data_IF_927481209445
#
_entry.id   IF_927481209445
#
_cell.length_a   1.000
_cell.length_b   1.000
_cell.length_c   1.000
_cell.angle_alpha   90.00
_cell.angle_beta   90.00
_cell.angle_gamma   90.00
#
_symmetry.space_group_name_H-M   'P 1'
#
loop_
_entity.id
_entity.type
_entity.pdbx_description
1 polymer ?
#
# COMPACT_ATOMS: atom_id res chain seq x y z
N UNK A 1 6.69 9.76 -6.63
CA UNK A 1 8.11 9.84 -5.37
C UNK A 1 9.02 8.82 -6.65
N UNK A 2 10.60 9.16 -6.60
CA UNK A 2 11.70 8.53 -7.52
C UNK A 2 12.49 7.34 -6.36
N UNK A 3 12.46 6.51 -6.93
CA UNK A 3 13.15 5.17 -5.87
C UNK A 3 14.47 5.34 -6.35
N UNK A 4 15.50 6.58 -6.02
CA UNK A 4 16.88 6.56 -6.30
C UNK A 4 17.47 5.37 -6.31
N UNK A 5 18.00 4.64 -7.01
CA UNK A 5 18.93 3.59 -6.59
C UNK A 5 19.10 2.06 -6.85
N UNK A 6 17.48 1.83 -7.55
CA UNK A 6 16.55 0.78 -8.00
C UNK A 6 17.68 0.10 -9.40
N UNK A 7 18.19 -1.35 -9.36
CA UNK A 7 18.39 -1.99 -10.93
C UNK A 7 17.75 -1.80 -11.98
N UNK A 8 16.28 -1.59 -11.33
CA UNK A 8 15.18 -1.60 -12.40
C UNK A 8 14.69 -0.55 -12.85
N UNK A 9 14.19 -0.37 -13.67
CA UNK A 9 13.37 0.71 -13.85
C UNK A 9 11.98 1.22 -13.09
N UNK A 10 11.50 2.12 -12.65
CA UNK A 10 10.73 2.38 -11.22
C UNK A 10 9.45 2.61 -12.69
N UNK A 11 9.42 3.42 -13.62
CA UNK A 11 8.56 4.05 -14.56
C UNK A 11 7.83 2.92 -15.00
N UNK A 12 8.82 1.89 -15.41
CA UNK A 12 8.06 0.73 -16.60
C UNK A 12 7.30 -0.15 -15.31
N UNK A 13 7.34 -0.74 -14.26
CA UNK A 13 6.88 -1.21 -13.72
C UNK A 13 5.84 -0.36 -12.73
N UNK A 14 5.71 0.92 -12.64
CA UNK A 14 4.34 1.60 -12.35
C UNK A 14 3.54 1.52 -13.02
N UNK A 15 3.94 1.87 -15.20
CA UNK A 15 3.21 1.56 -16.38
C UNK A 15 2.33 0.40 -16.03
N UNK A 16 3.11 -0.84 -16.05
CA UNK A 16 2.21 -1.72 -16.02
C UNK A 16 1.14 -2.11 -14.88
N UNK A 17 1.46 -1.64 -13.59
CA UNK A 17 0.59 -2.12 -12.71
C UNK A 17 -0.46 -0.73 -12.66
N UNK A 18 -0.65 0.68 -13.48
CA UNK A 18 -1.84 1.15 -13.53
C UNK A 18 -2.60 0.34 -15.02
N UNK A 19 -1.59 -0.31 -15.61
CA UNK A 19 -2.30 -0.40 -17.12
C UNK A 19 -3.08 -1.89 -16.51
N UNK A 20 -3.13 -2.52 -15.22
CA UNK A 20 -3.88 -3.72 -14.61
C UNK A 20 -4.69 -3.31 -13.95
N UNK A 21 -4.32 -2.22 -13.10
CA UNK A 21 -5.14 -2.16 -11.86
C UNK A 21 -6.20 -0.59 -12.35
N UNK A 22 -5.57 -0.13 -13.18
CA UNK A 22 -6.10 1.33 -13.35
C UNK A 22 -6.33 2.17 -12.12
N UNK A 23 -7.26 2.82 -11.69
CA UNK A 23 -7.87 4.10 -10.86
C UNK A 23 -8.40 2.88 -9.60
N UNK A 24 -8.40 1.52 -9.73
CA UNK A 24 -9.16 0.79 -8.74
C UNK A 24 -9.04 1.69 -7.25
N UNK A 25 -9.89 1.79 -6.57
CA UNK A 25 -9.54 2.35 -5.10
C UNK A 25 -9.13 0.77 -4.13
N UNK A 26 -8.32 1.07 -3.43
CA UNK A 26 -7.80 -0.39 -2.71
C UNK A 26 -9.03 -0.88 -1.83
N UNK A 27 -9.77 0.42 -0.81
CA UNK A 27 -10.91 0.05 0.18
C UNK A 27 -12.11 0.87 0.08
N UNK A 28 -12.36 0.92 -1.13
CA UNK A 28 -14.25 0.76 -1.49
C UNK A 28 -14.81 -0.44 -1.56
N UNK A 29 -14.03 -1.49 -1.90
CA UNK A 29 -14.35 -3.06 -1.56
C UNK A 29 -14.73 -3.77 -0.40
N UNK A 30 -14.87 -2.31 0.69
CA UNK A 30 -14.71 -3.21 1.93
C UNK A 30 -15.96 -3.42 2.46
N UNK A 31 -16.64 -4.44 2.28
CA UNK A 31 -18.15 -5.08 2.54
C UNK A 31 -17.67 -6.01 3.40
N UNK A 32 -18.34 -6.17 4.70
CA UNK A 32 -18.15 -6.97 6.01
C UNK A 32 -17.96 -8.51 5.05
N UNK A 33 -18.41 -8.78 4.23
CA UNK A 33 -18.32 -9.94 3.52
C UNK A 33 -17.29 -10.44 2.60
N UNK A 34 -16.70 -9.11 1.85
CA UNK A 34 -15.68 -9.18 0.75
C UNK A 34 -14.44 -9.75 0.67
N UNK A 35 -14.04 -9.60 -0.21
CA UNK A 35 -12.68 -10.76 -0.60
C UNK A 35 -11.89 -9.40 0.59
N UNK A 36 -11.18 -10.42 1.39
CA UNK A 36 -9.91 -9.04 2.21
C UNK A 36 -8.80 -9.63 1.81
N UNK A 37 -7.99 -8.47 1.90
CA UNK A 37 -6.35 -8.02 0.94
C UNK A 37 -5.63 -7.51 2.11
N UNK A 38 -4.32 -7.53 2.19
CA UNK A 38 -3.50 -6.70 2.41
C UNK A 38 -1.83 -7.00 1.82
N UNK A 39 -1.48 -5.67 1.70
CA UNK A 39 0.09 -5.97 1.39
C UNK A 39 1.02 -5.06 2.40
N UNK A 40 2.07 -5.60 2.52
CA UNK A 40 2.91 -4.92 3.37
C UNK A 40 4.37 -4.42 2.69
N UNK A 41 4.37 -3.11 3.00
CA UNK A 41 5.54 -1.93 2.35
C UNK A 41 6.62 -1.58 3.84
N UNK A 42 7.49 -1.13 3.23
CA UNK A 42 8.46 -0.19 4.42
C UNK A 42 8.82 0.93 4.41
N UNK A 43 8.35 1.68 4.96
CA UNK A 43 8.63 3.38 4.46
C UNK A 43 10.24 3.55 4.69
N UNK A 44 10.47 4.79 3.50
CA UNK A 44 11.47 4.80 3.58
C UNK A 44 12.35 5.99 4.46
N UNK A 45 11.49 6.31 5.35
CA UNK A 45 12.39 7.88 5.46
C UNK A 45 12.54 7.19 7.22
N UNK A 46 11.83 5.89 7.79
CA UNK A 46 12.15 5.24 9.17
C UNK A 46 12.00 3.54 9.40
N UNK A 47 12.16 3.10 8.05
CA UNK A 47 12.09 1.78 8.12
C UNK A 47 11.14 1.05 8.57
N UNK A 48 9.99 1.60 9.34
CA UNK A 48 8.63 0.89 9.13
C UNK A 48 8.25 0.26 8.79
N UNK A 49 7.55 -0.89 9.33
CA UNK A 49 6.43 -1.99 7.92
C UNK A 49 4.82 -1.29 8.36
N UNK A 50 4.40 -1.49 7.11
CA UNK A 50 3.47 -0.82 7.10
C UNK A 50 2.62 -1.68 6.40
N UNK A 51 1.41 -1.88 7.06
CA UNK A 51 0.16 -3.16 6.26
C UNK A 51 -0.95 -1.87 5.87
N UNK A 52 -1.03 -2.31 4.52
CA UNK A 52 -2.19 -1.32 3.87
C UNK A 52 -3.22 -2.95 3.22
N UNK A 53 -4.45 -2.96 4.10
CA UNK A 53 -5.34 -4.10 4.24
C UNK A 53 -6.38 -3.42 4.13
N UNK A 54 -7.80 -4.04 3.10
CA UNK A 54 -9.05 -3.25 3.11
C UNK A 54 -10.07 -3.88 4.13
N UNK A 55 -9.08 -4.74 5.36
CA UNK A 55 -9.83 -4.98 6.65
C UNK A 55 -9.84 -3.70 7.47
N UNK A 56 -10.16 -3.28 7.94
CA UNK A 56 -10.20 -2.58 9.38
C UNK A 56 -9.95 -3.37 10.45
N UNK A 57 -9.27 -3.37 11.13
CA UNK A 57 -9.29 -4.10 12.99
C UNK A 57 -10.38 -3.15 13.42
N UNK A 58 -11.64 -3.82 14.13
CA UNK A 58 -12.24 -2.87 15.16
C UNK A 58 -11.58 -2.44 16.66
N UNK A 59 -11.24 -1.21 16.66
CA UNK A 59 -10.40 -1.40 17.85
C UNK A 59 -9.47 -0.27 17.87
N UNK A 60 -9.51 0.29 19.06
CA UNK A 60 -7.51 1.19 18.61
C UNK A 60 -6.57 0.34 18.69
N UNK A 61 -5.66 0.17 17.84
CA UNK A 61 -4.69 -0.41 17.88
C UNK A 61 -3.81 -0.50 18.53
N UNK A 62 -3.46 -1.72 19.62
CA UNK A 62 -2.38 -2.34 20.63
C UNK A 62 -1.03 -1.03 20.31
N UNK A 63 -0.91 -0.36 21.35
CA UNK A 63 0.08 0.45 21.06
C UNK A 63 1.62 -0.15 20.99
N UNK A 64 1.52 -1.45 21.06
CA UNK A 64 3.02 -1.62 20.17
C UNK A 64 2.85 -2.84 19.22
N UNK A 65 2.11 -2.62 17.97
CA UNK A 65 2.29 -3.50 16.86
C UNK A 65 2.85 -4.10 15.97
N UNK A 66 3.95 -2.99 16.16
CA UNK A 66 5.37 -3.34 15.40
C UNK A 66 5.40 -3.00 14.17
N UNK A 67 4.16 -2.49 13.44
CA UNK A 67 3.76 -2.20 12.13
C UNK A 67 2.41 -0.78 12.09
N UNK A 68 2.65 0.04 11.34
CA UNK A 68 1.89 1.32 10.74
C UNK A 68 0.83 0.69 10.20
N UNK A 69 -0.34 0.35 10.21
CA UNK A 69 -1.87 0.25 9.58
C UNK A 69 -2.31 1.59 9.00
N UNK A 70 -2.19 1.77 7.40
CA UNK A 70 -2.46 2.46 6.48
C UNK A 70 -3.36 2.80 6.53
N UNK A 71 -4.52 4.44 7.14
CA UNK A 71 -5.92 4.02 6.92
C UNK A 71 -6.05 4.35 5.63
N UNK A 72 -7.84 3.79 5.26
CA UNK A 72 -8.42 4.39 3.83
C UNK A 72 -8.56 5.82 3.37
N UNK A 73 -8.41 6.72 3.98
CA UNK A 73 -8.41 7.35 3.50
C UNK A 73 -7.09 8.34 4.38
N UNK A 74 -6.54 9.24 3.35
CA UNK A 74 -5.26 10.04 3.59
C UNK A 74 -5.87 11.53 2.95
N UNK A 75 -4.98 12.53 3.51
CA UNK A 75 -5.28 13.97 2.78
C UNK A 75 -5.45 13.92 1.39
N UNK A 76 -4.67 13.29 0.77
CA UNK A 76 -4.77 13.01 -0.72
C UNK A 76 -6.03 12.00 -1.36
N UNK A 77 -6.68 11.67 -0.60
CA UNK A 77 -7.32 10.44 -1.09
C UNK A 77 -7.25 9.27 -0.22
N UNK A 78 -8.12 7.80 -0.85
CA UNK A 78 -7.75 6.57 -0.86
C UNK A 78 -6.74 6.11 -1.89
N UNK A 79 -5.93 5.39 -1.35
CA UNK A 79 -4.86 4.03 -2.08
C UNK A 79 -5.45 3.71 -2.71
N UNK A 80 -5.07 3.87 -4.17
CA UNK A 80 -5.11 2.97 -5.12
C UNK A 80 -4.41 2.18 -5.79
N UNK A 81 -5.25 0.78 -5.74
CA UNK A 81 -4.24 -0.68 -5.77
C UNK A 81 -2.99 -0.94 -6.46
N UNK A 82 -2.47 -0.44 -7.22
CA UNK A 82 -1.58 -0.06 -8.24
C UNK A 82 -0.33 0.86 -7.25
N UNK A 83 -0.75 1.40 -6.28
CA UNK A 83 0.17 2.83 -5.66
C UNK A 83 0.39 1.23 -4.51
N UNK A 84 -0.53 0.76 -3.80
CA UNK A 84 -0.07 -0.53 -2.77
C UNK A 84 1.46 -1.52 -3.20
N UNK A 85 0.88 -2.09 -4.58
CA UNK A 85 1.43 -3.16 -5.30
C UNK A 85 2.97 -2.79 -5.64
N UNK A 86 3.08 -1.06 -6.06
CA UNK A 86 4.28 -0.59 -6.38
C UNK A 86 5.20 -0.70 -5.35
N UNK A 87 4.71 -0.63 -3.51
CA UNK A 87 5.08 -0.21 -2.17
C UNK A 87 5.80 -1.66 -1.87
N UNK A 88 4.63 -2.76 -2.21
CA UNK A 88 4.96 -4.48 -1.53
C UNK A 88 6.47 -4.87 -2.55
N UNK A 89 6.36 -4.41 -3.61
CA UNK A 89 7.22 -5.07 -5.00
C UNK A 89 8.39 -4.31 -5.38
N UNK A 90 8.61 -2.84 -4.79
CA UNK A 90 9.47 -2.60 -5.38
C UNK A 90 10.82 -2.71 -4.28
N UNK A 91 11.62 -3.38 -4.42
CA UNK A 91 12.70 -3.76 -3.43
C UNK A 91 13.85 -2.33 -3.94
N UNK A 92 14.43 -1.71 -2.78
CA UNK A 92 15.52 -1.28 -2.73
C UNK A 92 16.66 -1.87 -2.75
N UNK A 93 17.74 -1.34 -3.08
CA UNK A 93 18.89 -2.15 -3.17
C UNK A 93 20.15 -1.26 -2.07
#
# INVERSE_FOLDING_TARGET
MRISGGRYDAAILEKFLKEAYGTSPMFHTARPSGMKYAVTATTLSDATLCLISNYHTEGKPTSNLGYKHLPPTSDKGEILIWEAARCTTAAPT
#
